data_IF_789108145162
#
_entry.id   IF_789108145162
#
_cell.length_a   1.000
_cell.length_b   1.000
_cell.length_c   1.000
_cell.angle_alpha   90.00
_cell.angle_beta   90.00
_cell.angle_gamma   90.00
#
_symmetry.space_group_name_H-M   'P 1'
#
loop_
_entity.id
_entity.type
_entity.pdbx_description
1 polymer ?
#
# COMPACT_ATOMS: atom_id res chain seq x y z
N UNK A 1 12.92 56.57 -18.95
CA UNK A 1 12.39 55.77 -17.88
C UNK A 1 11.91 54.79 -18.30
N UNK A 2 13.21 53.45 -17.95
CA UNK A 2 12.57 52.20 -18.16
C UNK A 2 11.67 51.43 -17.26
N UNK A 3 11.14 50.96 -17.93
CA UNK A 3 9.52 50.13 -16.86
C UNK A 3 10.43 49.27 -15.97
N UNK A 4 9.99 48.70 -15.06
CA UNK A 4 10.47 47.63 -14.47
C UNK A 4 9.58 46.48 -15.09
N UNK A 5 10.33 45.58 -16.05
CA UNK A 5 9.61 44.16 -16.18
C UNK A 5 9.58 43.08 -15.18
N UNK A 6 8.13 43.29 -14.80
CA UNK A 6 7.69 42.11 -14.19
C UNK A 6 7.47 40.70 -14.87
N UNK A 7 8.46 39.82 -14.54
CA UNK A 7 8.53 38.68 -15.00
C UNK A 7 7.21 38.16 -14.00
N UNK A 8 6.45 36.91 -14.87
CA UNK A 8 5.37 36.23 -14.86
C UNK A 8 5.38 35.53 -13.61
N UNK A 9 4.90 35.54 -12.10
CA UNK A 9 4.53 34.67 -11.19
C UNK A 9 3.44 33.45 -11.94
N UNK A 10 3.01 33.64 -12.83
CA UNK A 10 2.11 32.68 -13.19
C UNK A 10 2.02 31.75 -13.73
N UNK A 11 3.53 31.29 -14.57
CA UNK A 11 4.12 30.54 -15.31
C UNK A 11 4.95 29.61 -14.53
N UNK A 12 5.33 29.72 -13.38
CA UNK A 12 5.87 29.08 -12.72
C UNK A 12 4.68 28.03 -11.66
N UNK A 13 3.56 29.28 -11.22
CA UNK A 13 2.61 28.59 -10.59
C UNK A 13 2.17 27.39 -11.25
N UNK A 14 2.12 27.29 -12.41
CA UNK A 14 1.25 26.75 -13.63
C UNK A 14 2.17 25.25 -13.77
N UNK A 15 3.44 25.63 -13.84
CA UNK A 15 4.66 24.34 -13.93
C UNK A 15 4.27 23.47 -12.82
N UNK A 16 4.29 24.02 -11.42
CA UNK A 16 3.61 23.59 -10.26
C UNK A 16 3.11 22.50 -9.95
N UNK A 17 2.00 23.20 -10.12
CA UNK A 17 0.45 22.58 -10.53
C UNK A 17 0.19 21.52 -11.32
N UNK A 18 0.97 21.26 -13.08
CA UNK A 18 1.32 20.11 -13.85
C UNK A 18 1.80 19.39 -12.81
N UNK A 19 3.22 19.41 -12.25
CA UNK A 19 4.25 18.82 -11.23
C UNK A 19 3.71 17.71 -10.06
N UNK A 20 2.41 18.58 -9.68
CA UNK A 20 1.10 17.80 -8.30
C UNK A 20 0.62 17.08 -9.15
N UNK A 21 -0.25 17.91 -10.25
CA UNK A 21 -1.22 16.72 -10.78
C UNK A 21 -0.93 15.47 -11.60
N UNK A 22 0.18 15.63 -12.14
CA UNK A 22 1.01 14.37 -12.30
C UNK A 22 1.91 13.22 -11.08
N UNK A 23 1.92 13.63 -10.30
CA UNK A 23 2.54 13.13 -8.92
C UNK A 23 1.56 12.42 -8.90
N UNK A 24 -0.16 13.24 -8.56
CA UNK A 24 -1.01 12.41 -8.13
C UNK A 24 -1.78 11.53 -8.34
N UNK A 25 -1.96 11.87 -10.37
CA UNK A 25 -2.05 10.70 -11.06
C UNK A 25 -1.20 9.59 -11.14
N UNK A 26 0.03 9.52 -10.59
CA UNK A 26 0.71 8.58 -10.93
C UNK A 26 0.84 7.82 -9.20
N UNK A 27 0.42 8.72 -8.66
CA UNK A 27 0.45 8.00 -6.84
C UNK A 27 -1.21 7.05 -6.70
N UNK A 28 -2.50 7.79 -8.09
CA UNK A 28 -3.86 7.02 -7.69
C UNK A 28 -3.71 5.89 -8.57
N UNK A 29 -2.74 5.68 -10.01
CA UNK A 29 -2.71 4.67 -10.75
C UNK A 29 -2.23 3.76 -9.86
N UNK A 30 -1.01 3.87 -9.02
CA UNK A 30 -0.49 2.90 -8.17
C UNK A 30 -1.49 2.41 -7.15
N UNK A 31 -2.71 3.23 -6.76
CA UNK A 31 -3.47 2.95 -5.42
C UNK A 31 -4.42 1.70 -6.45
N UNK A 32 -5.07 2.49 -7.57
CA UNK A 32 -6.09 1.92 -8.44
C UNK A 32 -5.87 0.51 -8.60
N UNK A 33 -4.42 -0.57 -9.03
CA UNK A 33 -3.74 -1.49 -9.20
C UNK A 33 -4.22 -2.75 -7.70
N UNK A 34 -4.43 -2.01 -6.97
CA UNK A 34 -4.82 -2.97 -5.76
C UNK A 34 -6.32 -3.42 -5.94
N UNK A 35 -7.03 -2.28 -6.41
CA UNK A 35 -8.50 -3.03 -6.80
C UNK A 35 -8.99 -3.64 -8.10
N UNK A 36 -7.54 -3.39 -9.01
CA UNK A 36 -7.89 -4.24 -10.27
C UNK A 36 -7.32 -5.65 -9.53
N UNK A 37 -6.18 -5.99 -8.76
CA UNK A 37 -6.02 -7.02 -8.39
C UNK A 37 -6.98 -8.03 -7.63
N UNK A 38 -8.11 -7.20 -6.90
CA UNK A 38 -9.07 -7.63 -6.00
C UNK A 38 -10.85 -8.21 -7.50
N UNK A 39 -10.87 -7.27 -8.13
CA UNK A 39 -10.89 -7.20 -9.39
C UNK A 39 -10.98 -9.16 -10.28
N UNK A 40 -9.47 -9.71 -10.49
CA UNK A 40 -9.27 -10.41 -11.39
C UNK A 40 -9.41 -11.30 -9.98
N UNK A 41 -9.28 -11.77 -8.71
CA UNK A 41 -9.96 -12.59 -7.43
C UNK A 41 -11.24 -12.59 -8.30
N UNK A 42 -12.21 -11.86 -7.86
CA UNK A 42 -13.52 -11.48 -8.08
C UNK A 42 -13.84 -12.39 -9.61
N UNK A 43 -12.95 -12.29 -10.66
CA UNK A 43 -13.41 -12.83 -11.99
C UNK A 43 -12.84 -14.28 -12.02
N UNK A 44 -11.65 -14.69 -11.28
CA UNK A 44 -10.66 -15.82 -11.30
C UNK A 44 -10.77 -16.57 -10.46
N UNK A 45 -10.52 -18.00 -10.48
CA UNK A 45 -10.72 -18.70 -9.29
C UNK A 45 -9.71 -18.35 -8.06
N UNK A 46 -9.99 -18.30 -7.15
CA UNK A 46 -9.08 -17.44 -6.13
C UNK A 46 -8.23 -18.85 -5.77
N UNK A 47 -6.60 -18.16 -5.87
CA UNK A 47 -5.06 -18.75 -6.32
C UNK A 47 -5.08 -19.05 -4.37
N UNK A 48 -4.36 -20.50 -5.01
CA UNK A 48 -3.85 -21.44 -3.78
C UNK A 48 -2.79 -21.09 -3.31
N UNK A 49 -2.37 -21.48 -1.74
CA UNK A 49 -1.43 -20.70 -0.95
C UNK A 49 -0.43 -20.79 -1.45
N UNK A 50 -0.29 -21.77 -2.55
CA UNK A 50 1.02 -22.04 -3.31
C UNK A 50 1.87 -20.72 -4.46
N UNK A 51 0.00 -20.34 -4.69
CA UNK A 51 1.05 -18.98 -6.10
C UNK A 51 0.98 -17.78 -4.91
N UNK A 52 -0.38 -17.88 -3.32
CA UNK A 52 -0.12 -16.85 -3.01
C UNK A 52 1.20 -16.63 -2.20
N UNK A 53 1.77 -17.49 -1.75
CA UNK A 53 2.82 -17.32 -1.36
C UNK A 53 4.20 -17.23 -2.12
N UNK A 54 3.63 -17.28 -3.62
CA UNK A 54 5.01 -16.92 -4.78
C UNK A 54 4.54 -15.19 -5.19
N UNK A 55 3.30 -15.05 -5.32
CA UNK A 55 2.97 -13.66 -5.66
C UNK A 55 3.38 -12.96 -4.66
N UNK A 56 3.17 -13.16 -3.45
CA UNK A 56 3.57 -11.97 -2.02
C UNK A 56 5.32 -12.03 -1.97
N UNK A 57 5.97 -13.64 -2.28
CA UNK A 57 7.26 -13.15 -2.07
C UNK A 57 7.78 -12.21 -3.23
N UNK A 58 7.02 -12.30 -4.08
CA UNK A 58 7.71 -11.26 -5.87
C UNK A 58 7.05 -10.00 -5.13
N UNK A 59 6.03 -9.38 -4.98
CA UNK A 59 5.73 -8.18 -3.87
C UNK A 59 6.35 -7.99 -3.12
N UNK A 60 7.27 -8.90 -2.30
CA UNK A 60 8.10 -8.21 -1.22
C UNK A 60 9.47 -8.23 -1.35
N UNK A 61 10.07 -8.78 -2.45
CA UNK A 61 10.96 -8.41 -3.52
C UNK A 61 11.32 -7.37 -4.12
N UNK A 62 10.00 -6.96 -5.09
CA UNK A 62 10.05 -5.34 -5.30
C UNK A 62 9.87 -4.82 -4.18
N UNK A 63 9.30 -4.78 -3.65
CA UNK A 63 9.50 -3.50 -2.31
C UNK A 63 10.93 -3.38 -1.93
N UNK A 64 11.49 -4.13 -1.60
CA UNK A 64 12.92 -4.46 -0.94
C UNK A 64 13.49 -3.77 -1.92
N UNK A 65 13.17 -3.74 -3.76
CA UNK A 65 13.94 -3.28 -4.32
C UNK A 65 14.17 -1.87 -4.71
N UNK A 66 12.92 -1.67 -4.53
CA UNK A 66 12.62 0.39 -4.82
C UNK A 66 13.04 0.90 -3.63
N UNK A 67 12.76 0.20 -2.29
CA UNK A 67 13.26 0.96 -0.96
C UNK A 67 14.59 1.09 -1.04
N UNK A 68 15.71 -0.40 -1.28
CA UNK A 68 17.06 0.04 -1.47
C UNK A 68 18.16 1.13 -2.48
N UNK A 69 17.11 0.60 -3.71
CA UNK A 69 18.09 0.55 -5.19
C UNK A 69 17.39 2.23 -5.35
N UNK A 70 15.93 2.47 -5.00
CA UNK A 70 15.47 3.59 -5.48
C UNK A 70 15.29 4.72 -4.53
N UNK A 71 14.83 4.32 -3.37
CA UNK A 71 14.41 5.06 -2.42
C UNK A 71 15.60 5.47 -0.98
N UNK A 72 16.21 4.56 -0.98
CA UNK A 72 17.72 4.86 -0.01
C UNK A 72 18.58 5.88 -0.63
N UNK A 73 18.72 5.49 -2.14
CA UNK A 73 19.70 5.89 -3.22
C UNK A 73 19.37 7.23 -2.91
N UNK A 74 18.50 7.54 -3.50
CA UNK A 74 18.05 8.92 -3.61
C UNK A 74 18.08 9.90 -2.64
N UNK A 75 17.36 9.16 -0.94
CA UNK A 75 17.91 10.13 0.16
C UNK A 75 19.25 10.06 1.00
N UNK A 76 20.10 9.68 0.17
CA UNK A 76 21.64 9.29 0.47
C UNK A 76 22.16 10.27 -0.30
N UNK A 77 21.86 10.52 -1.45
CA UNK A 77 22.00 11.81 -2.37
C UNK A 77 21.69 13.09 -1.87
N UNK A 78 20.45 13.72 -1.51
CA UNK A 78 19.39 15.10 -1.39
C UNK A 78 19.92 14.93 0.46
N UNK A 79 20.25 13.95 1.09
CA UNK A 79 20.60 14.65 2.78
C UNK A 79 21.71 14.13 3.20
N UNK A 80 22.28 13.25 2.43
CA UNK A 80 24.02 13.37 2.67
C UNK A 80 23.52 11.36 3.33
N UNK A 81 25.10 10.77 3.64
CA UNK A 81 24.98 9.71 4.25
C UNK A 81 24.47 9.54 5.77
N UNK A 82 25.01 10.42 6.53
CA UNK A 82 24.39 10.44 7.60
C UNK A 82 23.47 10.37 8.02
N UNK A 83 23.00 11.53 7.55
CA UNK A 83 21.43 11.91 8.12
C UNK A 83 20.34 10.82 7.19
N UNK A 84 20.83 10.42 5.98
CA UNK A 84 20.07 9.26 5.85
C UNK A 84 19.95 8.50 6.67
N UNK A 85 21.23 7.44 7.16
CA UNK A 85 21.16 6.10 7.58
C UNK A 85 20.15 7.00 9.28
N UNK A 86 20.36 7.82 9.57
CA UNK A 86 20.26 8.18 11.00
C UNK A 86 18.11 7.88 10.67
N UNK A 87 17.69 8.57 10.22
CA UNK A 87 16.04 8.33 9.46
C UNK A 87 15.74 7.27 8.88
N UNK A 88 16.47 6.37 8.23
CA UNK A 88 16.42 5.10 8.22
C UNK A 88 16.27 4.30 9.12
N UNK A 89 17.09 4.21 10.42
CA UNK A 89 17.40 3.34 11.88
C UNK A 89 15.78 4.33 12.48
N UNK A 90 15.63 5.48 12.60
CA UNK A 90 14.46 6.06 13.26
C UNK A 90 13.31 5.24 12.91
N UNK A 91 13.03 5.06 11.39
CA UNK A 91 11.88 4.65 10.48
C UNK A 91 11.74 3.01 10.98
N UNK A 92 12.95 2.63 11.32
CA UNK A 92 12.95 1.35 11.32
C UNK A 92 12.22 0.84 13.11
N UNK A 93 13.23 1.40 13.76
CA UNK A 93 12.27 1.49 15.76
C UNK A 93 10.97 2.02 15.38
N UNK A 94 10.44 2.98 14.98
CA UNK A 94 9.41 3.85 14.55
C UNK A 94 8.44 2.45 14.06
N UNK A 95 8.65 1.42 13.55
CA UNK A 95 7.50 0.69 12.66
C UNK A 95 7.70 -0.62 13.70
N UNK A 96 9.10 -1.29 14.25
CA UNK A 96 8.77 -1.71 15.93
C UNK A 96 8.16 -1.62 16.61
N UNK A 97 8.20 -0.11 16.66
CA UNK A 97 7.16 0.25 17.85
C UNK A 97 5.94 0.20 17.15
N UNK A 98 5.23 0.54 16.10
CA UNK A 98 3.92 0.79 15.62
C UNK A 98 3.14 -1.04 15.67
N UNK A 99 4.67 -1.84 15.37
CA UNK A 99 3.89 -3.49 15.06
C UNK A 99 3.72 -3.94 16.51
N UNK A 100 4.08 -3.54 17.78
CA UNK A 100 3.49 -3.64 19.13
C UNK A 100 1.96 -3.56 19.57
N UNK A 101 1.90 -2.63 18.90
CA UNK A 101 0.25 -1.97 19.28
C UNK A 101 -0.89 -2.99 18.46
N UNK A 102 0.16 -3.71 16.95
CA UNK A 102 -0.88 -4.47 16.14
C UNK A 102 -0.75 -6.09 16.68
N UNK A 103 -1.69 -6.25 16.82
CA UNK A 103 -1.99 -7.75 17.78
C UNK A 103 -1.70 -8.78 16.42
N UNK A 104 -0.66 -9.80 16.61
CA UNK A 104 -0.94 -10.86 15.89
C UNK A 104 -1.77 -11.36 15.92
N UNK A 105 -2.66 -11.91 15.15
CA UNK A 105 -3.66 -12.74 14.72
C UNK A 105 -3.39 -14.42 14.87
N UNK A 106 -3.65 -14.42 16.37
CA UNK A 106 -2.98 -15.99 16.58
C UNK A 106 -3.84 -16.89 15.63
N UNK A 107 -3.19 -17.48 14.67
CA UNK A 107 -3.62 -18.66 14.08
C UNK A 107 -4.01 -19.45 15.25
N UNK A 108 -4.89 -19.45 15.76
CA UNK A 108 -5.90 -20.85 16.40
C UNK A 108 -6.60 -21.76 15.39
N UNK A 109 -6.16 -22.87 14.88
CA UNK A 109 -6.91 -23.55 14.13
C UNK A 109 -8.04 -23.95 14.74
N UNK A 110 -9.31 -23.15 14.74
CA UNK A 110 -10.42 -24.32 15.28
C UNK A 110 -10.81 -25.18 14.64
N UNK A 111 -10.13 -25.96 15.16
CA UNK A 111 -10.38 -27.39 15.16
C UNK A 111 -11.54 -27.96 16.04
N UNK A 112 -12.37 -26.75 16.47
CA UNK A 112 -13.63 -27.52 17.14
C UNK A 112 -14.77 -27.46 16.00
N UNK A 113 -15.02 -27.76 14.98
CA UNK A 113 -16.41 -27.89 14.09
C UNK A 113 -16.38 -29.30 14.46
N UNK A 114 -15.78 -29.62 15.53
CA UNK A 114 -16.86 -31.25 15.99
C UNK A 114 -17.70 -31.29 15.86
N UNK A 115 -19.25 -31.52 15.80
CA UNK A 115 -20.76 -31.71 16.05
C UNK A 115 -21.19 -31.46 17.22
N UNK A 116 -21.73 -30.29 16.53
CA UNK A 116 -23.44 -30.42 17.18
C UNK A 116 -24.21 -30.14 16.24
N UNK A 117 -24.94 -31.26 15.73
CA UNK A 117 -26.22 -31.58 15.67
C UNK A 117 -27.10 -31.08 16.49
N UNK A 118 -28.06 -30.27 17.01
CA UNK A 118 -28.65 -30.03 17.70
C UNK A 118 -29.86 -29.45 16.86
N UNK A 119 -31.23 -30.24 16.52
CA UNK A 119 -32.55 -29.49 15.73
C UNK A 119 -33.02 -28.72 16.33
N UNK A 120 -32.56 -27.54 15.80
CA UNK A 120 -33.84 -26.59 16.64
C UNK A 120 -33.68 -24.99 15.14
N UNK A 121 -34.96 -25.55 14.79
CA UNK A 121 -35.30 -24.33 13.52
C UNK A 121 -34.58 -22.41 13.75
N UNK A 122 -34.52 -21.97 14.66
CA UNK A 122 -34.50 -21.21 14.95
C UNK A 122 -33.31 -20.66 15.07
N UNK A 123 -32.41 -21.81 15.45
CA UNK A 123 -30.62 -21.60 15.82
C UNK A 123 -29.77 -21.58 14.68
N UNK A 124 -30.27 -21.63 12.97
CA UNK A 124 -29.71 -21.93 11.80
C UNK A 124 -29.63 -20.35 10.97
N UNK A 125 -30.88 -19.50 11.69
CA UNK A 125 -31.10 -17.94 11.15
C UNK A 125 -29.84 -17.22 11.80
N UNK A 126 -29.78 -17.31 13.04
CA UNK A 126 -28.83 -16.69 13.76
C UNK A 126 -27.28 -17.00 13.83
N UNK A 127 -27.15 -18.48 13.13
CA UNK A 127 -25.48 -18.71 13.04
C UNK A 127 -25.40 -18.47 12.06
N UNK A 128 -26.37 -18.05 10.75
CA UNK A 128 -25.76 -17.52 9.52
C UNK A 128 -25.79 -16.11 9.81
N UNK A 129 -26.07 -15.31 10.59
CA UNK A 129 -26.38 -13.63 10.40
C UNK A 129 -24.97 -13.40 11.32
N UNK A 130 -24.49 -14.57 12.26
CA UNK A 130 -23.32 -14.52 13.45
C UNK A 130 -22.18 -14.43 12.23
N UNK A 131 -22.26 -15.39 11.02
CA UNK A 131 -21.11 -15.95 9.87
C UNK A 131 -21.09 -14.42 9.10
N UNK A 132 -21.92 -14.48 8.55
CA UNK A 132 -22.31 -13.24 8.01
C UNK A 132 -21.70 -11.72 8.55
N UNK A 133 -21.64 -11.42 9.80
CA UNK A 133 -21.00 -10.47 10.45
C UNK A 133 -20.12 -10.62 10.64
N UNK A 134 -19.02 -12.12 11.09
CA UNK A 134 -17.70 -12.02 11.38
C UNK A 134 -17.06 -12.28 9.60
N UNK A 135 -17.21 -12.13 8.76
CA UNK A 135 -17.00 -11.90 7.53
C UNK A 135 -17.10 -10.67 7.06
N UNK A 136 -18.24 -10.05 7.24
CA UNK A 136 -17.96 -8.63 6.91
C UNK A 136 -16.78 -7.76 8.30
N UNK A 137 -16.94 -8.16 9.53
CA UNK A 137 -15.87 -7.31 9.68
C UNK A 137 -14.79 -7.67 9.33
N UNK A 138 -14.42 -8.99 9.22
CA UNK A 138 -12.93 -9.12 8.44
C UNK A 138 -12.58 -8.71 7.07
N UNK A 139 -13.98 -8.24 6.61
CA UNK A 139 -13.28 -7.62 5.12
C UNK A 139 -13.10 -6.58 5.29
N UNK A 140 -13.66 -5.25 6.42
CA UNK A 140 -13.65 -4.25 6.81
C UNK A 140 -12.06 -3.71 7.35
N UNK A 141 -11.30 -4.79 8.46
CA UNK A 141 -10.13 -5.28 9.22
C UNK A 141 -8.78 -4.94 8.26
N UNK A 142 -9.55 -6.07 7.14
CA UNK A 142 -8.47 -6.58 5.88
C UNK A 142 -8.57 -5.17 5.11
N UNK A 143 -9.59 -4.39 4.76
CA UNK A 143 -9.53 -3.14 4.03
C UNK A 143 -8.55 -1.74 4.22
N UNK A 144 -9.14 -1.56 5.90
CA UNK A 144 -8.63 -1.10 6.57
C UNK A 144 -6.68 -1.17 7.05
N UNK A 145 -6.29 -2.20 6.87
CA UNK A 145 -5.24 -2.83 6.85
C UNK A 145 -4.35 -2.62 5.48
N UNK A 146 -5.28 -2.83 4.39
CA UNK A 146 -4.71 -2.61 3.31
C UNK A 146 -4.38 -1.21 2.95
N UNK A 147 -5.51 -0.48 3.24
CA UNK A 147 -5.04 1.32 2.96
C UNK A 147 -4.18 1.68 4.28
N UNK A 148 -4.19 1.10 5.00
CA UNK A 148 -2.94 1.77 6.01
C UNK A 148 -1.62 1.54 5.04
N UNK A 149 -1.31 0.03 4.62
CA UNK A 149 -0.16 -0.19 3.69
C UNK A 149 -0.25 1.03 2.47
N UNK A 150 -1.17 0.60 1.85
CA UNK A 150 -0.86 1.53 0.16
C UNK A 150 -0.95 2.68 0.44
N UNK A 151 -1.28 3.34 1.58
CA UNK A 151 -0.95 4.93 1.84
C UNK A 151 0.67 5.55 1.78
N UNK A 152 1.38 4.67 2.69
CA UNK A 152 2.93 5.32 2.20
C UNK A 152 3.49 4.86 1.06
N UNK A 153 3.15 3.74 0.25
CA UNK A 153 3.08 3.52 -0.59
C UNK A 153 2.71 4.74 -1.73
N UNK A 154 1.70 5.25 -2.06
CA UNK A 154 1.16 5.98 -2.59
C UNK A 154 1.93 7.76 -2.40
N UNK A 155 2.17 7.47 -0.93
CA UNK A 155 3.28 8.66 -0.59
C UNK A 155 4.48 8.56 -0.93
N UNK A 156 4.81 7.84 -1.23
CA UNK A 156 6.43 7.21 -1.75
C UNK A 156 6.29 7.91 -3.55
N UNK A 157 5.57 7.00 -4.24
CA UNK A 157 5.27 7.54 -5.50
C UNK A 157 4.70 9.04 -5.46
N UNK A 158 4.49 9.68 -4.84
CA UNK A 158 4.19 11.25 -5.09
C UNK A 158 5.35 11.88 -4.76
N UNK A 159 5.86 11.59 -3.46
CA UNK A 159 7.24 12.45 -3.75
C UNK A 159 8.53 12.16 -4.58
N UNK A 160 8.46 10.81 -5.13
CA UNK A 160 9.20 10.53 -5.96
C UNK A 160 9.01 11.11 -7.03
N UNK A 161 8.02 11.33 -7.68
CA UNK A 161 7.31 12.38 -8.95
C UNK A 161 7.80 13.89 -8.66
N UNK A 162 7.66 13.91 -7.84
CA UNK A 162 8.09 15.55 -7.03
C UNK A 162 9.40 15.64 -7.78
N UNK A 163 10.34 14.79 -6.80
CA UNK A 163 11.66 14.76 -7.43
C UNK A 163 11.86 14.82 -8.84
N UNK A 164 11.47 14.12 -9.68
CA UNK A 164 11.63 13.83 -11.05
C UNK A 164 10.77 12.86 -11.54
N UNK A 165 9.99 13.41 -13.03
CA UNK A 165 8.96 12.36 -13.58
C UNK A 165 9.44 11.07 -13.46
N UNK A 166 10.93 10.51 -14.31
CA UNK A 166 11.56 9.41 -14.10
C UNK A 166 11.67 8.53 -12.85
N UNK A 167 11.46 9.16 -11.76
CA UNK A 167 11.63 8.51 -10.40
C UNK A 167 10.29 8.00 -10.31
N UNK A 168 9.25 9.38 -10.63
CA UNK A 168 8.06 9.04 -10.11
C UNK A 168 7.57 7.85 -10.99
N UNK A 169 7.42 7.70 -12.43
CA UNK A 169 6.92 6.62 -13.36
C UNK A 169 7.67 5.41 -12.93
N UNK A 170 9.00 5.21 -12.56
CA UNK A 170 9.74 4.10 -12.40
C UNK A 170 8.98 3.36 -10.99
N UNK A 171 8.51 4.10 -9.67
CA UNK A 171 7.64 3.71 -8.67
C UNK A 171 6.17 3.42 -8.93
N UNK A 172 5.20 4.65 -9.55
CA UNK A 172 4.53 3.80 -9.78
C UNK A 172 4.38 2.88 -10.62
N UNK A 173 5.06 1.96 -11.24
CA UNK A 173 5.27 0.77 -11.86
C UNK A 173 5.39 0.08 -11.22
N UNK A 174 6.38 0.23 -10.21
CA UNK A 174 6.81 -0.95 -9.43
C UNK A 174 5.79 -1.31 -7.94
N UNK A 175 5.12 0.06 -7.89
CA UNK A 175 3.73 -0.18 -7.17
C UNK A 175 2.65 -0.88 -7.43
N UNK A 176 2.45 -0.51 -8.44
CA UNK A 176 1.22 -0.89 -9.56
C UNK A 176 1.81 -2.85 -9.53
N UNK A 177 2.93 -3.21 -9.79
CA UNK A 177 3.28 -4.77 -10.06
C UNK A 177 3.07 -5.11 -8.31
N UNK A 178 3.15 -4.30 -7.52
CA UNK A 178 3.84 -5.10 -6.25
C UNK A 178 2.00 -5.40 -5.70
N UNK A 179 1.55 -4.37 -5.35
CA UNK A 179 -0.08 -3.90 -5.49
C UNK A 179 -1.17 -5.13 -6.12
N UNK A 180 -0.72 -5.65 -7.00
CA UNK A 180 -1.87 -6.54 -7.99
C UNK A 180 -1.97 -8.09 -7.12
N UNK A 181 -0.69 -8.54 -6.54
CA UNK A 181 -0.35 -9.53 -6.27
C UNK A 181 -1.04 -9.59 -4.66
N UNK A 182 -1.27 -8.46 -3.93
CA UNK A 182 -1.23 -7.54 -2.70
C UNK A 182 -3.22 -7.79 -2.44
#
# INVERSE_FOLDING_TARGET
>A
PAAPQTLAPSASAAEMEQHVLVALALSFVGGLSTSLGALLVIVNPSPDLKRLGLLQGFAAGLMLSISFLDLAHNALNSIGFLKANLWFFAGVLFFGFVVKFIPEPTFVPTTDASKKKTDDDGSGKDMMKKHRRQVLFSGIITAVGISLHNFPEGMAVFLGSVKGLRVGVNLAFAIALHNIPE
#
